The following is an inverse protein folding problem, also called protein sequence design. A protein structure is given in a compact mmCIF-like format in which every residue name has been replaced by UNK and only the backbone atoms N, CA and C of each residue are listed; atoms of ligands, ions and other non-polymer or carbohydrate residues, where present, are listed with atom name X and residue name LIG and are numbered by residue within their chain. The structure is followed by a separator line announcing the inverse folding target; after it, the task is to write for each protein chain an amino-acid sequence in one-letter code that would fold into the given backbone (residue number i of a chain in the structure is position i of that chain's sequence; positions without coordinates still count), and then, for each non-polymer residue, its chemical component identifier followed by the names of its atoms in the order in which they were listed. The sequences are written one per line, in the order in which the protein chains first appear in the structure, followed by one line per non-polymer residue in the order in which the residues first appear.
data_IF_809860993202
#
_entry.id   IF_809860993202
#
_cell.length_a   1.000
_cell.length_b   1.000
_cell.length_c   1.000
_cell.angle_alpha   90.00
_cell.angle_beta   90.00
_cell.angle_gamma   90.00
#
_symmetry.space_group_name_H-M   'P 1'
#
loop_
_entity.id
_entity.type
_entity.pdbx_description
1 polymer ?
#
# COMPACT_ATOMS: atom_id res chain seq x y z
N UNK A 1 2.25 -0.15 22.47
CA UNK A 1 1.91 -1.04 21.04
C UNK A 1 2.74 -0.88 20.18
N UNK A 2 3.04 -2.39 19.26
CA UNK A 2 3.94 -2.03 18.16
C UNK A 2 2.27 -2.05 16.90
N UNK A 3 3.22 -0.94 15.87
CA UNK A 3 2.19 -0.63 14.67
C UNK A 3 2.18 -1.57 13.38
N UNK A 4 3.45 -2.43 13.82
CA UNK A 4 3.32 -3.69 12.56
C UNK A 4 3.38 -4.99 13.13
N UNK A 5 3.39 -5.57 12.54
CA UNK A 5 3.15 -7.02 13.58
C UNK A 5 4.29 -7.87 13.13
N UNK A 6 3.70 -8.18 11.25
CA UNK A 6 4.03 -8.97 10.31
C UNK A 6 4.41 -8.14 8.83
N UNK A 7 5.27 -8.01 8.31
CA UNK A 7 5.53 -6.96 6.32
C UNK A 7 5.09 -8.36 5.89
N UNK A 8 4.15 -7.91 4.93
CA UNK A 8 3.87 -9.01 3.89
C UNK A 8 4.28 -8.56 2.31
N UNK A 9 4.52 -7.25 2.36
CA UNK A 9 4.98 -6.68 0.98
C UNK A 9 5.76 -5.59 1.81
N UNK A 10 7.15 -5.31 1.15
CA UNK A 10 7.79 -3.93 1.43
C UNK A 10 7.48 -3.19 0.02
N UNK A 11 7.75 -2.27 0.42
CA UNK A 11 7.32 -0.88 -0.82
C UNK A 11 7.84 -1.35 -2.31
N UNK A 12 6.57 -1.59 -3.25
CA UNK A 12 7.10 -1.65 -4.37
C UNK A 12 5.95 -1.20 -5.34
N UNK A 13 6.58 -0.99 -6.38
CA UNK A 13 5.78 -0.60 -7.54
C UNK A 13 5.36 -1.24 -8.08
N UNK A 14 3.49 -1.07 -8.34
CA UNK A 14 2.73 -1.99 -8.76
C UNK A 14 2.79 -1.92 -10.43
N UNK A 15 2.47 -2.77 -11.14
CA UNK A 15 2.15 -3.22 -12.92
C UNK A 15 1.30 -2.02 -13.25
N UNK A 16 0.25 -1.77 -12.68
CA UNK A 16 -0.85 -0.32 -12.62
C UNK A 16 -0.70 0.98 -12.20
N UNK A 17 0.86 0.83 -11.50
CA UNK A 17 0.84 2.93 -11.58
C UNK A 17 0.78 2.81 -9.76
N UNK A 18 0.91 2.33 -9.20
CA UNK A 18 0.78 2.54 -7.43
C UNK A 18 1.80 1.76 -6.87
N UNK A 19 2.58 2.86 -5.62
CA UNK A 19 3.59 2.70 -5.36
C UNK A 19 2.72 2.00 -3.62
N UNK A 20 3.01 0.85 -3.41
CA UNK A 20 1.74 0.09 -1.82
C UNK A 20 2.80 -0.64 -1.18
N UNK A 21 2.70 -0.79 -0.11
CA UNK A 21 3.50 -1.41 1.46
C UNK A 21 1.92 -2.23 1.73
N UNK A 22 2.63 -3.37 2.05
CA UNK A 22 1.73 -4.27 2.97
C UNK A 22 2.31 -5.11 4.32
N UNK A 23 1.43 -5.30 5.39
CA UNK A 23 1.30 -5.20 6.48
C UNK A 23 0.31 -5.66 7.32
N UNK A 24 0.79 -6.56 8.49
CA UNK A 24 -0.78 -6.85 9.38
C UNK A 24 0.05 -5.88 10.71
N UNK A 25 -0.92 -5.33 11.25
CA UNK A 25 -1.30 -5.35 12.85
C UNK A 25 -1.07 -6.21 14.02
N UNK A 26 -0.96 -5.19 14.84
CA UNK A 26 -0.94 -6.59 16.03
C UNK A 26 -2.43 -7.05 16.44
N UNK A 27 -3.67 -6.87 15.23
CA UNK A 27 -4.94 -7.35 15.66
C UNK A 27 -5.03 -8.66 14.75
N UNK A 28 -3.97 -8.63 13.67
CA UNK A 28 -3.75 -9.64 12.56
C UNK A 28 -4.61 -9.38 11.13
N UNK A 29 -4.67 -7.56 11.12
CA UNK A 29 -5.74 -6.85 10.21
C UNK A 29 -4.16 -6.82 9.45
N UNK A 30 -5.09 -6.86 7.94
CA UNK A 30 -4.30 -7.18 6.78
C UNK A 30 -4.67 -5.53 5.98
N UNK A 31 -3.17 -4.40 6.22
CA UNK A 31 -3.32 -3.13 5.89
C UNK A 31 -2.68 -3.02 4.52
N UNK A 32 -2.92 -2.38 3.86
CA UNK A 32 -2.30 -1.51 2.62
C UNK A 32 -2.68 -0.34 2.60
N UNK A 33 -1.67 0.38 2.69
CA UNK A 33 -0.95 1.63 1.96
C UNK A 33 -0.29 1.68 0.91
N UNK A 34 -1.16 2.76 0.21
CA UNK A 34 -0.84 2.62 -1.34
C UNK A 34 -0.91 3.91 -1.75
N UNK A 35 -0.23 5.03 -2.85
CA UNK A 35 -0.13 5.67 -3.54
C UNK A 35 -0.07 5.77 -4.75
N UNK A 36 -0.74 6.88 -5.47
CA UNK A 36 -0.59 7.02 -7.28
C UNK A 36 0.75 7.15 -7.73
N UNK A 37 1.49 6.79 -8.44
CA UNK A 37 2.89 7.57 -9.07
C UNK A 37 3.09 7.56 -10.62
N UNK A 38 2.36 6.63 -10.95
CA UNK A 38 1.67 7.26 -12.51
C UNK A 38 0.48 7.97 -12.82
N UNK A 39 0.55 8.86 -13.46
CA UNK A 39 -0.13 9.65 -14.08
C UNK A 39 -1.81 9.29 -14.38
N UNK A 40 -1.61 8.04 -14.77
CA UNK A 40 -3.18 7.39 -15.05
C UNK A 40 -4.04 6.96 -13.63
N UNK A 41 -3.09 6.52 -12.98
CA UNK A 41 -3.51 5.90 -11.65
C UNK A 41 -3.51 7.42 -10.85
N UNK A 42 -2.77 8.19 -10.91
CA UNK A 42 -3.51 9.52 -10.45
C UNK A 42 -4.73 10.11 -10.92
N UNK A 43 -5.12 9.91 -12.38
CA UNK A 43 -6.38 10.33 -12.97
C UNK A 43 -7.37 9.61 -12.55
N UNK A 44 -7.37 8.09 -12.15
CA UNK A 44 -8.19 7.57 -11.05
C UNK A 44 -8.93 7.76 -9.87
N UNK A 45 -8.05 8.68 -8.88
CA UNK A 45 -7.94 8.75 -8.11
C UNK A 45 -8.60 10.50 -7.25
N UNK A 46 -7.90 11.68 -8.24
CA UNK A 46 -8.53 12.62 -8.92
C UNK A 46 -9.42 12.64 -9.16
N UNK A 47 -10.82 12.77 -9.01
CA UNK A 47 -12.63 13.06 -9.09
C UNK A 47 -12.14 14.93 -9.60
#
# INVERSE_FOLDING_TARGET
MALVSDWVQQPSTMPWGNRSILFRDPHGNLVNLFTPVREDAIKKFIG
#
